data_IF_967523213520
#
_entry.id   IF_967523213520
#
_cell.length_a   1.000
_cell.length_b   1.000
_cell.length_c   1.000
_cell.angle_alpha   90.00
_cell.angle_beta   90.00
_cell.angle_gamma   90.00
#
_symmetry.space_group_name_H-M   'P 1'
#
loop_
_entity.id
_entity.type
_entity.pdbx_description
1 polymer ?
#
# COMPACT_ATOMS: atom_id res chain seq x y z
N UNK A 1 31.93 47.19 15.50
CA UNK A 1 31.34 46.14 15.73
C UNK A 1 31.17 46.56 17.38
N UNK A 2 29.82 46.72 17.76
CA UNK A 2 30.37 47.19 19.07
C UNK A 2 30.18 45.75 20.10
N UNK A 3 31.36 45.17 21.15
CA UNK A 3 31.52 44.24 22.17
C UNK A 3 29.56 43.38 22.27
N UNK A 4 28.84 44.54 22.37
CA UNK A 4 26.98 43.99 22.69
C UNK A 4 26.58 43.32 21.48
N UNK A 5 26.81 44.20 19.96
CA UNK A 5 26.58 43.49 19.24
C UNK A 5 27.37 42.14 18.79
N UNK A 6 28.29 41.95 19.32
CA UNK A 6 29.37 40.61 18.96
C UNK A 6 28.91 39.52 20.05
N UNK A 7 28.42 40.03 20.88
CA UNK A 7 28.06 38.98 22.42
C UNK A 7 26.44 38.11 21.83
N UNK A 8 25.40 39.39 20.84
CA UNK A 8 24.07 39.11 20.81
C UNK A 8 24.44 37.73 19.42
N UNK A 9 25.05 38.28 18.54
CA UNK A 9 25.35 37.25 17.63
C UNK A 9 26.24 36.09 17.55
N UNK A 10 26.71 36.19 18.81
CA UNK A 10 27.43 34.55 19.12
C UNK A 10 26.54 33.99 19.87
N UNK A 11 25.52 34.44 20.96
CA UNK A 11 24.16 34.06 21.47
C UNK A 11 23.16 33.23 19.94
N UNK A 12 22.76 34.14 19.46
CA UNK A 12 21.75 33.57 18.37
C UNK A 12 22.65 32.29 17.88
N UNK A 13 23.71 32.35 17.29
CA UNK A 13 24.44 31.18 16.78
C UNK A 13 24.12 30.22 17.39
N UNK A 14 24.82 29.86 18.77
CA UNK A 14 24.97 29.37 19.24
C UNK A 14 23.41 28.31 19.58
N UNK A 15 22.48 29.19 19.81
CA UNK A 15 21.04 28.98 20.06
C UNK A 15 20.41 28.44 18.89
N UNK A 16 20.73 28.39 17.27
CA UNK A 16 20.19 28.13 16.51
C UNK A 16 21.24 27.10 16.02
N UNK A 17 22.47 26.75 16.66
CA UNK A 17 23.44 25.15 16.56
C UNK A 17 22.52 24.14 17.44
N UNK A 18 21.97 24.74 18.66
CA UNK A 18 21.63 24.24 20.11
C UNK A 18 19.67 23.67 19.66
N UNK A 19 19.12 24.53 18.78
CA UNK A 19 18.27 23.85 18.05
C UNK A 19 17.95 23.09 16.88
N UNK A 20 19.16 23.04 16.40
CA UNK A 20 18.89 21.88 15.28
C UNK A 20 18.47 20.50 15.79
N UNK A 21 18.40 20.15 16.79
CA UNK A 21 18.34 19.09 17.04
C UNK A 21 16.93 18.95 17.84
N UNK A 22 16.26 20.39 17.73
CA UNK A 22 14.41 20.06 18.10
C UNK A 22 13.91 20.76 17.21
N UNK A 23 14.08 20.66 15.44
CA UNK A 23 13.64 20.65 14.71
C UNK A 23 13.04 19.20 14.01
N UNK A 24 13.36 18.24 14.62
CA UNK A 24 12.54 17.06 13.95
C UNK A 24 11.41 16.18 15.33
N UNK A 25 10.48 16.44 15.18
CA UNK A 25 9.32 16.53 16.14
C UNK A 25 7.93 17.23 15.58
N UNK A 26 8.01 17.69 14.22
CA UNK A 26 6.77 17.85 13.56
C UNK A 26 6.78 16.46 12.52
N UNK A 27 6.20 15.60 13.09
CA UNK A 27 5.25 14.44 12.88
C UNK A 27 5.68 14.08 11.52
N UNK A 28 6.79 13.26 11.48
CA UNK A 28 6.78 12.00 10.18
C UNK A 28 6.10 11.00 11.00
N UNK A 29 4.61 11.47 11.03
CA UNK A 29 3.98 10.40 10.05
C UNK A 29 4.18 10.76 8.89
N UNK A 30 4.96 9.64 8.14
CA UNK A 30 4.99 8.96 6.80
C UNK A 30 3.37 9.15 6.77
N UNK A 31 2.82 10.15 6.28
CA UNK A 31 1.39 9.92 5.19
C UNK A 31 2.11 9.53 4.32
N UNK A 32 2.33 9.01 3.64
CA UNK A 32 2.26 7.95 2.93
C UNK A 32 1.01 8.63 2.10
N UNK A 33 0.57 9.66 1.60
CA UNK A 33 -0.07 9.88 0.88
C UNK A 33 -0.76 9.02 -0.13
N UNK A 34 -1.14 8.22 -0.40
CA UNK A 34 -2.15 6.80 -1.01
C UNK A 34 -0.83 6.67 -2.48
N UNK A 35 -0.05 6.59 -1.81
CA UNK A 35 0.00 5.55 -3.41
C UNK A 35 -0.74 5.18 -4.48
N UNK A 36 -1.07 5.71 -5.40
CA UNK A 36 -2.44 5.95 -6.50
C UNK A 36 -2.95 4.66 -6.46
N UNK A 37 -4.55 4.29 -6.14
CA UNK A 37 -4.69 2.95 -5.80
C UNK A 37 -4.65 2.41 -7.27
N UNK A 38 -4.27 1.30 -7.22
CA UNK A 38 -4.81 0.03 -8.58
C UNK A 38 -6.10 0.51 -8.98
N UNK A 39 -5.86 -0.21 -10.43
CA UNK A 39 -6.95 -0.43 -11.44
C UNK A 39 -8.06 -0.97 -10.39
N UNK A 40 -10.01 -0.28 -10.47
CA UNK A 40 -10.67 -0.91 -9.76
C UNK A 40 -10.90 -0.87 -8.15
N UNK A 41 -9.80 -0.04 -7.62
CA UNK A 41 -9.69 0.18 -6.47
C UNK A 41 -9.72 1.77 -6.22
N UNK A 42 -10.58 1.96 -4.88
CA UNK A 42 -10.30 3.56 -4.19
C UNK A 42 -10.02 3.49 -2.68
N UNK A 43 -9.46 4.67 -2.43
CA UNK A 43 -8.83 4.89 -1.02
C UNK A 43 -10.13 4.68 0.13
N UNK A 44 -9.22 4.05 1.31
CA UNK A 44 -10.95 4.06 2.26
C UNK A 44 -9.62 4.65 3.64
N UNK A 45 -10.40 5.00 4.52
CA UNK A 45 -9.77 5.54 5.75
C UNK A 45 -10.23 3.95 6.53
N UNK A 46 -10.98 3.39 6.01
CA UNK A 46 -11.28 1.89 6.69
C UNK A 46 -11.59 0.82 5.84
N UNK A 47 -10.92 0.06 5.71
CA UNK A 47 -11.10 -1.61 4.67
C UNK A 47 -11.36 -2.21 6.05
N UNK A 48 -12.41 -2.63 6.66
CA UNK A 48 -12.86 -3.57 6.99
C UNK A 48 -13.58 -4.55 6.55
N UNK A 49 -13.15 -5.75 6.07
CA UNK A 49 -13.68 -7.13 5.46
C UNK A 49 -13.64 -6.40 3.72
N UNK A 50 -12.24 -6.60 3.36
CA UNK A 50 -11.96 -6.68 2.06
C UNK A 50 -13.13 -8.11 1.08
N UNK A 51 -13.95 -7.30 -0.15
CA UNK A 51 -14.42 -8.76 -0.54
C UNK A 51 -13.02 -9.09 -1.13
N UNK A 52 -13.16 -10.61 -1.84
CA UNK A 52 -12.70 -11.12 -2.67
C UNK A 52 -13.31 -12.49 -3.50
N UNK A 53 -12.39 -12.93 -4.54
CA UNK A 53 -13.50 -13.72 -5.38
C UNK A 53 -13.77 -15.06 -4.60
N UNK A 54 -13.15 -15.58 -3.68
CA UNK A 54 -13.52 -16.92 -2.60
C UNK A 54 -14.64 -16.49 -2.15
N UNK A 55 -14.83 -15.38 -1.45
CA UNK A 55 -16.50 -14.74 -1.00
C UNK A 55 -16.30 -13.73 -1.18
N UNK A 56 -17.45 -12.94 -2.42
CA UNK A 56 -17.38 -12.33 -3.16
C UNK A 56 -18.87 -11.20 -2.23
N UNK A 57 -19.67 -12.91 -1.38
CA UNK A 57 -20.98 -12.30 -0.86
C UNK A 57 -20.80 -12.33 1.00
N UNK A 58 -19.43 -11.96 1.34
CA UNK A 58 -19.03 -11.86 2.69
C UNK A 58 -20.33 -10.98 3.21
N UNK A 59 -21.66 -11.65 3.56
CA UNK A 59 -22.56 -11.04 4.67
C UNK A 59 -22.02 -10.59 6.46
N UNK A 60 -21.45 -11.71 6.72
CA UNK A 60 -20.86 -11.63 8.11
C UNK A 60 -19.37 -11.42 8.53
N UNK A 61 -19.14 -9.99 8.44
CA UNK A 61 -17.73 -9.25 9.11
C UNK A 61 -17.75 -9.42 10.41
N UNK A 62 -16.29 -10.08 10.97
CA UNK A 62 -15.96 -9.72 12.07
C UNK A 62 -15.55 -8.33 12.15
N UNK A 63 -15.80 -8.13 14.05
CA UNK A 63 -15.55 -6.90 14.25
C UNK A 63 -13.75 -6.36 14.19
N UNK A 64 -13.26 -5.57 13.72
CA UNK A 64 -11.59 -4.88 14.00
C UNK A 64 -11.44 -4.16 14.08
N UNK A 65 -10.18 -3.67 13.68
CA UNK A 65 -9.71 -1.84 13.88
C UNK A 65 -9.67 -1.89 11.97
N UNK A 66 -10.11 -0.54 11.83
CA UNK A 66 -10.20 0.26 10.18
C UNK A 66 -8.84 0.54 9.78
N UNK A 67 -8.44 -0.20 8.71
CA UNK A 67 -7.20 0.28 8.28
C UNK A 67 -7.15 0.92 7.02
N UNK A 68 -6.66 1.63 7.15
CA UNK A 68 -6.14 2.73 5.79
C UNK A 68 -6.05 2.04 4.67
N UNK A 69 -6.45 2.16 3.77
CA UNK A 69 -5.75 1.33 2.64
C UNK A 69 -6.34 1.48 1.32
N UNK A 70 -6.53 1.11 0.07
CA UNK A 70 -6.97 0.65 -1.17
C UNK A 70 -7.57 -0.74 -1.00
N UNK A 71 -8.94 -0.69 -1.27
CA UNK A 71 -10.27 -0.88 -1.24
C UNK A 71 -10.64 -1.41 -2.67
N UNK A 72 -10.79 -2.51 -3.30
CA UNK A 72 -11.94 -2.54 -4.75
C UNK A 72 -12.87 -1.75 -4.16
N UNK A 73 -13.28 -1.27 -5.22
CA UNK A 73 -14.50 -0.41 -5.64
C UNK A 73 -15.96 -1.45 -5.66
N UNK A 74 -17.03 -0.75 -5.26
CA UNK A 74 -18.22 -1.45 -4.99
C UNK A 74 -18.45 -2.56 -6.72
N UNK A 75 -18.73 -3.96 -6.66
CA UNK A 75 -18.66 -4.35 -7.67
C UNK A 75 -18.04 -5.23 -8.45
N UNK A 76 -16.14 -5.02 -7.46
CA UNK A 76 -15.23 -4.82 -8.24
C UNK A 76 -14.70 -6.06 -6.90
N UNK A 77 -14.20 -7.06 -7.40
CA UNK A 77 -13.16 -8.19 -5.88
C UNK A 77 -11.58 -8.37 -6.26
N UNK A 78 -11.53 -8.75 -4.79
CA UNK A 78 -9.98 -9.10 -5.32
C UNK A 78 -9.37 -10.67 -5.16
N UNK A 79 -8.69 -10.62 -7.08
CA UNK A 79 -8.63 -11.94 -7.15
C UNK A 79 -7.44 -12.85 -6.46
N UNK A 80 -7.33 -13.78 -6.97
CA UNK A 80 -5.88 -14.69 -6.63
C UNK A 80 -4.99 -14.01 -6.76
N UNK A 81 -4.07 -13.22 -7.47
CA UNK A 81 -3.60 -12.64 -7.86
C UNK A 81 -3.28 -10.90 -7.46
N UNK A 82 -4.45 -10.40 -6.17
CA UNK A 82 -4.42 -9.43 -5.60
C UNK A 82 -4.91 -8.43 -6.33
N UNK A 83 -5.19 -8.48 -7.45
CA UNK A 83 -6.18 -7.50 -8.11
C UNK A 83 -7.39 -7.42 -7.90
N UNK A 84 -8.11 -6.40 -8.02
CA UNK A 84 -9.68 -6.15 -7.98
C UNK A 84 -9.98 -6.13 -9.14
N UNK A 85 -10.97 -6.98 -9.49
CA UNK A 85 -11.71 -7.79 -10.60
C UNK A 85 -13.31 -7.60 -10.78
N UNK A 86 -13.88 -7.91 -12.00
CA UNK A 86 -15.30 -8.11 -12.02
C UNK A 86 -15.74 -9.03 -11.60
N UNK A 87 -17.15 -9.60 -11.00
CA UNK A 87 -17.48 -10.83 -10.71
C UNK A 87 -17.73 -11.84 -11.76
N UNK A 88 -17.60 -11.38 -13.34
CA UNK A 88 -17.24 -12.62 -14.25
C UNK A 88 -15.88 -13.00 -14.24
N UNK A 89 -15.21 -11.77 -14.16
CA UNK A 89 -13.29 -12.44 -13.94
C UNK A 89 -13.19 -13.46 -12.62
N UNK A 90 -13.73 -13.22 -11.85
CA UNK A 90 -13.79 -13.76 -10.13
C UNK A 90 -14.38 -15.41 -10.91
N UNK A 91 -15.36 -15.43 -11.68
CA UNK A 91 -15.56 -16.68 -12.27
C UNK A 91 -14.33 -17.84 -12.89
N UNK A 92 -13.20 -16.62 -13.76
CA UNK A 92 -12.21 -17.50 -14.62
C UNK A 92 -11.03 -17.76 -13.63
N UNK A 93 -11.05 -16.40 -12.66
CA UNK A 93 -9.83 -16.61 -11.29
C UNK A 93 -10.33 -18.04 -10.88
N UNK A 94 -11.20 -18.24 -10.27
CA UNK A 94 -12.41 -19.27 -9.50
C UNK A 94 -11.19 -20.86 -10.42
N UNK A 95 -11.92 -20.67 -12.00
CA UNK A 95 -11.67 -21.67 -12.55
C UNK A 95 -10.19 -22.26 -13.23
N UNK A 96 -9.54 -21.44 -13.25
CA UNK A 96 -7.62 -21.72 -12.91
C UNK A 96 -7.24 -22.06 -12.25
N UNK A 97 -8.07 -21.43 -10.81
CA UNK A 97 -7.40 -21.62 -9.48
C UNK A 97 -7.54 -23.28 -8.60
N UNK A 98 -9.22 -23.85 -9.45
CA UNK A 98 -9.19 -25.18 -9.38
C UNK A 98 -9.04 -26.49 -10.26
N UNK A 99 -8.32 -25.94 -11.50
CA UNK A 99 -7.43 -26.41 -12.71
C UNK A 99 -6.52 -27.28 -11.56
N UNK A 100 -6.49 -28.34 -11.18
CA UNK A 100 -4.92 -28.32 -10.57
C UNK A 100 -4.42 -28.34 -11.56
N UNK A 101 -3.21 -27.84 -11.44
CA UNK A 101 -1.87 -27.04 -12.18
C UNK A 101 -1.52 -28.18 -12.93
N UNK A 102 -1.82 -28.73 -14.48
CA UNK A 102 -1.52 -29.77 -15.14
C UNK A 102 -0.62 -28.57 -15.28
N UNK A 103 0.41 -28.62 -15.18
CA UNK A 103 1.89 -27.97 -15.06
C UNK A 103 2.17 -27.86 -16.81
N UNK A 104 1.66 -26.35 -17.28
CA UNK A 104 2.15 -26.45 -18.59
C UNK A 104 4.00 -26.69 -18.65
N UNK A 105 4.09 -27.89 -19.22
CA UNK A 105 5.34 -28.21 -19.80
C UNK A 105 5.79 -27.13 -21.05
N UNK A 106 5.67 -25.80 -20.75
CA UNK A 106 6.06 -25.08 -21.77
C UNK A 106 7.61 -24.17 -21.33
N UNK A 107 8.52 -25.19 -21.22
CA UNK A 107 9.69 -25.27 -21.69
C UNK A 107 10.19 -25.30 -23.11
N UNK A 108 10.01 -24.60 -23.98
CA UNK A 108 10.47 -24.33 -25.41
C UNK A 108 11.97 -24.17 -24.97
N UNK A 109 12.83 -24.73 -25.61
CA UNK A 109 14.36 -24.20 -26.25
C UNK A 109 15.17 -23.74 -24.96
N UNK A 110 16.10 -24.25 -25.00
CA UNK A 110 17.75 -23.56 -24.70
C UNK A 110 18.75 -25.14 -25.48
N UNK A 111 19.25 -24.48 -26.66
CA UNK A 111 20.07 -25.79 -27.12
C UNK A 111 21.54 -25.79 -26.34
N UNK A 112 21.68 -27.12 -26.22
CA UNK A 112 23.13 -27.71 -26.22
C UNK A 112 23.62 -28.80 -26.93
N UNK A 113 23.86 -28.43 -28.20
CA UNK A 113 25.10 -29.34 -29.54
C UNK A 113 26.10 -29.95 -28.63
N UNK A 114 26.03 -31.33 -28.10
CA UNK A 114 27.76 -32.18 -28.46
C UNK A 114 27.96 -33.22 -28.13
#
# INVERSE_FOLDING_TARGET
MDLITTTFATLTLYLILATNRIFTAADETTESEPTKCGENEEYTTCNLCPKNCENPFQEICSPGPCIKACKCKSGYYKDSEGVCVSIIACIVDNIRNRIPQVTERSDSSSANTS
#
